data_IF_943289785243
#
_entry.id   IF_943289785243
#
_cell.length_a   1.000
_cell.length_b   1.000
_cell.length_c   1.000
_cell.angle_alpha   90.00
_cell.angle_beta   90.00
_cell.angle_gamma   90.00
#
_symmetry.space_group_name_H-M   'P 1'
#
loop_
_entity.id
_entity.type
_entity.pdbx_description
1 polymer ?
#
# COMPACT_ATOMS: atom_id res chain seq x y z
N UNK A 1 31.61 -9.83 -24.88
CA UNK A 1 31.31 -8.07 -24.53
C UNK A 1 30.70 -8.26 -23.28
N UNK A 2 30.93 -6.86 -22.82
CA UNK A 2 30.54 -6.53 -21.04
C UNK A 2 29.36 -5.73 -21.36
N UNK A 3 28.81 -6.11 -20.03
CA UNK A 3 27.25 -5.23 -20.60
C UNK A 3 27.40 -3.59 -20.84
N UNK A 4 26.38 -3.01 -21.76
CA UNK A 4 26.84 -1.89 -22.22
C UNK A 4 26.39 -0.96 -20.52
N UNK A 5 26.49 0.25 -20.36
CA UNK A 5 26.46 1.39 -19.44
C UNK A 5 25.36 1.47 -18.83
N UNK A 6 23.95 1.29 -19.78
CA UNK A 6 22.88 1.30 -19.50
C UNK A 6 21.79 0.62 -19.12
N UNK A 7 22.53 -0.63 -19.09
CA UNK A 7 21.95 -2.28 -18.45
C UNK A 7 22.74 -2.33 -17.49
N UNK A 8 23.32 -1.80 -16.28
CA UNK A 8 24.34 -2.17 -15.57
C UNK A 8 22.99 -2.76 -14.30
N UNK A 9 21.47 -2.13 -14.29
CA UNK A 9 21.05 -2.47 -13.58
C UNK A 9 20.18 -4.14 -13.74
N UNK A 10 20.41 -4.22 -15.44
CA UNK A 10 19.37 -5.57 -15.11
C UNK A 10 20.11 -6.94 -14.81
N UNK A 11 21.43 -6.73 -13.77
CA UNK A 11 21.92 -7.46 -13.20
C UNK A 11 20.70 -8.43 -12.25
N UNK A 12 19.72 -7.51 -11.82
CA UNK A 12 18.97 -7.69 -10.61
C UNK A 12 17.63 -8.52 -10.99
N UNK A 13 17.56 -8.38 -12.49
CA UNK A 13 16.41 -9.02 -12.58
C UNK A 13 15.75 -10.48 -12.18
N UNK A 14 16.05 -10.92 -12.00
CA UNK A 14 16.38 -12.22 -11.57
C UNK A 14 16.96 -13.14 -10.29
N UNK A 15 17.23 -11.94 -9.82
CA UNK A 15 17.40 -12.15 -7.94
C UNK A 15 16.98 -11.21 -7.36
N UNK A 16 16.07 -12.00 -6.50
CA UNK A 16 14.35 -11.32 -5.92
C UNK A 16 15.28 -10.72 -4.65
N UNK A 17 15.98 -11.32 -4.01
CA UNK A 17 16.56 -10.66 -2.56
C UNK A 17 17.53 -9.09 -3.13
N UNK A 18 18.37 -9.43 -3.86
CA UNK A 18 18.60 -7.87 -4.43
C UNK A 18 18.12 -7.24 -4.95
N UNK A 19 17.01 -7.36 -5.99
CA UNK A 19 15.99 -6.50 -6.44
C UNK A 19 15.14 -5.85 -5.29
N UNK A 20 14.82 -6.41 -4.11
CA UNK A 20 14.09 -6.13 -2.83
C UNK A 20 15.50 -5.07 -2.36
N UNK A 21 16.34 -5.49 -2.34
CA UNK A 21 17.82 -4.59 -1.41
C UNK A 21 17.67 -2.86 -2.52
N UNK A 22 17.58 -3.02 -3.65
CA UNK A 22 17.80 -1.95 -4.10
C UNK A 22 16.36 -1.11 -4.20
N UNK A 23 15.20 -1.70 -3.91
CA UNK A 23 13.88 -1.06 -3.98
C UNK A 23 13.89 -0.23 -2.49
N UNK A 24 14.77 -1.40 -1.02
CA UNK A 24 14.34 -0.46 -0.09
C UNK A 24 15.60 0.72 0.06
N UNK A 25 16.67 0.48 -0.46
CA UNK A 25 17.41 1.75 -0.67
C UNK A 25 16.95 3.04 -1.63
N UNK A 26 15.96 2.49 -2.88
CA UNK A 26 15.61 3.85 -3.32
C UNK A 26 14.50 4.22 -2.09
N UNK A 27 14.04 3.66 -1.47
CA UNK A 27 13.22 4.00 -0.24
C UNK A 27 13.57 4.73 0.88
N UNK A 28 15.29 4.91 1.12
CA UNK A 28 16.05 5.02 1.69
C UNK A 28 16.25 6.79 1.54
N UNK A 29 16.34 6.62 0.42
CA UNK A 29 16.94 7.69 -0.41
C UNK A 29 16.15 8.86 -0.45
N UNK A 30 14.61 8.57 -0.81
CA UNK A 30 13.50 9.11 -1.00
C UNK A 30 13.20 9.95 0.23
N UNK A 31 13.02 8.84 1.31
CA UNK A 31 12.96 9.43 3.05
C UNK A 31 13.66 10.64 3.68
N UNK A 32 15.49 10.11 3.12
CA UNK A 32 16.05 10.97 3.81
C UNK A 32 15.97 12.48 2.97
N UNK A 33 15.39 12.74 1.63
CA UNK A 33 15.62 13.81 1.16
C UNK A 33 14.41 14.81 1.59
N UNK A 34 13.30 14.28 2.37
CA UNK A 34 12.08 15.07 2.94
C UNK A 34 12.38 16.10 4.24
N UNK A 35 12.64 17.11 4.13
CA UNK A 35 12.95 17.79 5.79
C UNK A 35 13.04 19.62 5.19
N UNK A 36 12.35 19.72 7.01
CA UNK A 36 11.64 21.57 7.11
C UNK A 36 11.44 21.78 8.24
N UNK A 37 11.71 22.73 8.57
CA UNK A 37 11.53 23.70 10.31
C UNK A 37 10.62 24.91 10.79
N UNK A 38 10.65 24.84 12.03
CA UNK A 38 10.04 25.95 12.98
C UNK A 38 8.25 25.74 13.23
N UNK A 39 7.82 26.09 14.51
CA UNK A 39 7.80 25.65 15.89
C UNK A 39 7.08 25.19 16.35
N UNK A 40 7.42 24.42 17.52
CA UNK A 40 6.73 23.59 18.80
C UNK A 40 5.25 23.44 18.68
N UNK A 41 5.04 21.67 18.63
CA UNK A 41 3.15 21.58 18.19
C UNK A 41 3.74 19.96 19.18
N UNK A 42 4.40 19.79 19.83
CA UNK A 42 4.51 18.35 20.50
C UNK A 42 5.71 17.43 19.61
N UNK A 43 5.66 16.35 19.67
CA UNK A 43 6.56 14.96 19.12
C UNK A 43 6.40 14.87 17.59
N UNK A 44 5.23 15.18 17.30
CA UNK A 44 4.82 15.37 15.59
C UNK A 44 5.00 16.62 15.41
N UNK A 45 6.07 17.37 15.10
CA UNK A 45 6.18 18.78 14.50
C UNK A 45 6.70 18.32 13.52
N UNK A 46 7.24 19.40 12.88
CA UNK A 46 8.05 19.62 11.24
C UNK A 46 9.45 19.12 11.94
N UNK A 47 9.91 19.12 13.21
CA UNK A 47 11.30 19.06 13.16
C UNK A 47 11.09 17.26 13.80
N UNK A 48 10.34 16.91 14.62
CA UNK A 48 10.04 15.89 15.06
C UNK A 48 9.63 14.18 13.54
N UNK A 49 8.61 15.28 12.58
CA UNK A 49 8.49 14.81 11.19
C UNK A 49 10.46 14.19 10.04
N UNK A 50 10.98 15.13 10.49
CA UNK A 50 12.32 15.28 9.76
C UNK A 50 13.34 14.27 10.09
N UNK A 51 13.09 14.48 11.86
CA UNK A 51 13.69 13.64 12.85
C UNK A 51 13.31 11.65 12.66
N UNK A 52 11.95 11.33 12.09
CA UNK A 52 11.77 10.17 12.34
C UNK A 52 12.12 9.72 10.42
N UNK A 53 11.88 10.79 9.61
CA UNK A 53 12.31 10.35 8.41
C UNK A 53 13.58 10.15 8.04
N UNK A 54 14.76 10.90 8.90
CA UNK A 54 16.12 10.79 8.63
C UNK A 54 16.35 9.29 9.00
N UNK A 55 15.37 8.90 10.42
CA UNK A 55 15.71 7.59 11.36
C UNK A 55 15.30 6.35 10.74
N UNK A 56 14.11 6.53 10.08
CA UNK A 56 13.70 5.52 9.10
C UNK A 56 14.40 5.33 7.77
N UNK A 57 14.86 6.56 7.11
CA UNK A 57 16.00 6.28 6.30
C UNK A 57 17.26 5.24 6.39
N UNK A 58 17.82 5.43 7.53
CA UNK A 58 18.73 5.20 8.30
C UNK A 58 18.79 3.28 8.52
N UNK A 59 17.68 3.29 9.33
CA UNK A 59 17.17 2.03 9.11
C UNK A 59 16.47 1.07 7.94
N UNK A 60 16.29 1.51 6.73
CA UNK A 60 16.02 1.38 5.48
C UNK A 60 17.30 1.11 5.09
N UNK A 61 18.47 1.99 5.23
CA UNK A 61 19.76 1.72 4.66
C UNK A 61 20.39 0.44 5.35
N UNK A 62 20.16 0.36 6.72
CA UNK A 62 20.54 -1.12 7.17
C UNK A 62 20.14 -2.14 6.21
N UNK A 63 19.06 -1.99 6.74
CA UNK A 63 18.12 -3.34 5.58
C UNK A 63 18.53 -3.89 4.41
N UNK A 64 18.49 -2.75 3.60
CA UNK A 64 19.00 -2.44 2.23
C UNK A 64 20.46 -3.81 2.15
N UNK A 65 21.31 -2.93 3.12
CA UNK A 65 22.67 -3.61 2.75
C UNK A 65 22.03 -5.11 3.39
N UNK A 66 21.42 -5.65 4.21
CA UNK A 66 20.83 -7.12 5.21
C UNK A 66 20.63 -7.84 3.67
N UNK A 67 19.74 -7.63 2.87
CA UNK A 67 19.43 -8.08 1.80
C UNK A 67 19.83 -8.28 0.87
N UNK A 68 21.12 -7.15 0.44
CA UNK A 68 22.21 -7.79 -0.68
C UNK A 68 22.79 -8.50 0.01
N UNK A 69 23.71 -9.01 0.96
CA UNK A 69 24.25 -9.65 1.81
C UNK A 69 23.33 -11.20 1.75
N UNK A 70 22.73 -11.03 2.18
CA UNK A 70 21.27 -12.45 2.00
C UNK A 70 20.04 -12.49 1.13
N UNK A 71 20.86 -12.72 -0.04
CA UNK A 71 19.92 -12.81 -1.25
C UNK A 71 19.97 -14.18 -1.77
N UNK A 72 20.22 -14.98 -1.34
CA UNK A 72 19.77 -16.38 -1.59
C UNK A 72 18.67 -17.13 -0.45
N UNK A 73 17.85 -16.41 -0.23
CA UNK A 73 16.68 -17.12 0.78
C UNK A 73 15.98 -17.85 0.10
N UNK A 74 15.98 -18.95 0.69
CA UNK A 74 14.70 -20.41 0.42
C UNK A 74 13.21 -19.68 -0.32
N UNK A 75 12.94 -18.54 0.62
CA UNK A 75 11.91 -18.43 0.25
C UNK A 75 11.66 -17.69 -1.12
N UNK A 76 12.76 -17.14 -1.57
CA UNK A 76 12.59 -16.57 -3.51
C UNK A 76 12.74 -18.02 -4.16
N UNK A 77 13.32 -19.05 -3.97
CA UNK A 77 13.05 -20.31 -4.75
C UNK A 77 11.78 -21.20 -4.64
N UNK A 78 11.91 -21.72 -6.05
CA UNK A 78 10.63 -22.37 -5.95
C UNK A 78 10.86 -23.97 -5.73
N UNK A 79 10.63 -24.40 -4.77
CA UNK A 79 10.65 -26.12 -4.19
C UNK A 79 10.44 -27.20 -5.06
N UNK A 80 9.74 -26.85 -6.44
CA UNK A 80 10.00 -27.46 -7.56
C UNK A 80 11.29 -27.94 -8.48
N UNK A 81 11.80 -26.06 -8.49
CA UNK A 81 12.69 -26.34 -9.67
C UNK A 81 14.05 -25.56 -9.18
N UNK A 82 14.08 -25.20 -7.63
CA UNK A 82 15.37 -24.59 -7.20
C UNK A 82 15.57 -23.53 -7.67
N UNK A 83 14.97 -23.01 -8.31
CA UNK A 83 15.17 -21.19 -9.41
C UNK A 83 14.41 -20.26 -8.18
N UNK A 84 14.95 -19.04 -8.45
CA UNK A 84 14.64 -17.94 -8.46
C UNK A 84 12.59 -17.77 -9.01
N UNK A 85 11.85 -17.59 -8.03
CA UNK A 85 10.22 -17.68 -8.74
C UNK A 85 9.28 -16.44 -7.81
N UNK A 86 8.53 -15.98 -8.81
CA UNK A 86 7.43 -14.86 -7.44
C UNK A 86 6.25 -14.89 -8.27
N UNK A 87 5.56 -15.64 -7.49
CA UNK A 87 3.97 -15.33 -7.82
C UNK A 87 3.52 -13.76 -7.85
N UNK A 88 3.75 -13.14 -8.79
CA UNK A 88 3.20 -12.05 -8.90
C UNK A 88 2.26 -11.85 -8.81
N UNK A 89 0.76 -12.26 -9.17
CA UNK A 89 -0.56 -12.08 -9.14
C UNK A 89 -0.65 -12.42 -7.79
N UNK A 90 -0.58 -13.26 -7.15
CA UNK A 90 -0.35 -13.12 -5.64
C UNK A 90 0.09 -12.02 -4.44
N UNK A 91 1.26 -11.53 -4.64
CA UNK A 91 1.89 -10.50 -4.59
C UNK A 91 0.83 -9.32 -4.68
N UNK A 92 0.33 -9.13 -6.03
CA UNK A 92 -0.34 -7.68 -6.30
C UNK A 92 -1.22 -8.31 -4.96
N UNK A 93 -2.09 -9.31 -5.01
CA UNK A 93 -3.36 -9.34 -4.11
C UNK A 93 -2.96 -8.91 -2.57
N UNK A 94 -1.84 -9.47 -1.97
CA UNK A 94 -1.47 -8.70 -0.78
C UNK A 94 -1.10 -7.34 -0.78
N UNK A 95 -0.74 -6.82 -1.34
CA UNK A 95 -0.20 -5.51 -1.59
C UNK A 95 -1.53 -4.17 -1.99
N UNK A 96 -2.11 -4.99 -2.48
CA UNK A 96 -3.60 -4.10 -2.96
C UNK A 96 -4.51 -4.18 -1.75
N UNK A 97 -4.25 -5.11 -0.78
CA UNK A 97 -5.17 -6.03 0.12
C UNK A 97 -4.65 -4.39 1.83
N UNK A 98 -3.39 -4.50 1.58
CA UNK A 98 -2.93 -3.81 2.42
C UNK A 98 -2.76 -2.12 2.22
N UNK A 99 -3.05 -1.97 1.16
CA UNK A 99 -2.86 -0.72 0.61
C UNK A 99 -4.91 -0.31 1.05
N UNK A 100 -5.47 -1.36 0.54
CA UNK A 100 -6.98 -1.06 1.03
C UNK A 100 -7.05 -0.81 2.80
N UNK A 101 -6.55 -1.39 3.57
CA UNK A 101 -6.36 -1.37 4.53
C UNK A 101 -5.95 0.13 5.39
N UNK A 102 -4.90 0.42 4.95
CA UNK A 102 -4.16 1.72 4.98
C UNK A 102 -5.47 2.93 4.53
N UNK A 103 -5.66 3.05 3.26
CA UNK A 103 -6.31 3.97 2.54
C UNK A 103 -7.97 4.23 3.44
N UNK A 104 -8.78 3.10 3.87
CA UNK A 104 -9.27 2.82 5.21
C UNK A 104 -8.82 3.68 6.54
N UNK A 105 -8.51 3.04 6.97
CA UNK A 105 -7.83 3.73 8.02
C UNK A 105 -7.38 5.41 8.24
N UNK A 106 -6.54 5.33 7.00
CA UNK A 106 -6.62 7.19 7.11
C UNK A 106 -7.87 7.89 6.74
N UNK A 107 -8.75 7.49 5.80
CA UNK A 107 -10.40 7.85 6.19
C UNK A 107 -10.88 7.86 7.47
N UNK A 108 -11.42 6.83 8.20
CA UNK A 108 -11.90 6.16 8.72
C UNK A 108 -11.08 7.60 10.23
N UNK A 109 -10.29 7.07 10.33
CA UNK A 109 -9.47 7.43 12.05
C UNK A 109 -8.53 9.04 11.45
N UNK A 110 -8.17 9.12 10.40
CA UNK A 110 -6.98 10.31 10.23
C UNK A 110 -7.97 10.85 10.03
N UNK A 111 -8.52 11.41 8.87
CA UNK A 111 -9.55 12.49 7.86
C UNK A 111 -10.62 13.42 9.16
N UNK A 112 -11.78 11.84 9.58
CA UNK A 112 -12.68 12.14 10.65
C UNK A 112 -11.84 12.58 11.52
N UNK A 113 -10.97 12.33 12.05
CA UNK A 113 -10.63 13.42 13.67
C UNK A 113 -10.71 12.16 14.58
N UNK A 114 -11.30 10.91 14.41
CA UNK A 114 -11.95 10.25 15.68
C UNK A 114 -10.73 9.57 16.16
N UNK A 115 -9.63 9.35 15.73
CA UNK A 115 -8.26 8.74 16.17
C UNK A 115 -6.97 9.32 15.26
N UNK A 116 -7.20 10.79 15.27
CA UNK A 116 -6.20 11.72 14.48
C UNK A 116 -6.36 13.03 14.02
N UNK A 117 -5.85 14.43 14.11
CA UNK A 117 -5.55 15.62 13.89
C UNK A 117 -6.92 15.85 13.29
N UNK A 118 -7.54 15.18 12.04
CA UNK A 118 -8.26 15.68 10.83
C UNK A 118 -7.14 16.31 9.79
N UNK A 119 -8.00 16.91 9.21
CA UNK A 119 -7.40 17.83 7.79
C UNK A 119 -7.65 19.46 7.89
N UNK A 120 -7.14 20.08 7.00
CA UNK A 120 -6.60 21.58 6.61
C UNK A 120 -8.37 21.69 5.94
N UNK A 121 -9.61 22.66 6.28
CA UNK A 121 -10.37 23.44 6.05
C UNK A 121 -10.15 24.76 6.09
N UNK A 122 -10.71 25.83 5.12
CA UNK A 122 -11.03 27.20 4.68
C UNK A 122 -12.40 27.46 4.69
N UNK A 123 -12.41 28.77 4.99
CA UNK A 123 -13.70 29.06 4.36
C UNK A 123 -13.41 29.74 3.10
N UNK A 124 -14.24 29.82 2.03
CA UNK A 124 -14.26 30.37 0.70
C UNK A 124 -13.71 31.34 0.08
N UNK A 125 -13.41 31.74 1.33
CA UNK A 125 -12.08 33.78 0.90
C UNK A 125 -11.19 33.42 1.52
N UNK A 126 -10.60 31.72 1.85
CA UNK A 126 -9.17 31.23 2.64
C UNK A 126 -8.85 32.44 3.88
N UNK A 127 -9.64 32.95 4.53
CA UNK A 127 -9.26 33.84 5.79
C UNK A 127 -9.07 33.24 6.66
N UNK A 128 -9.65 31.62 6.87
CA UNK A 128 -10.21 30.98 8.41
C UNK A 128 -9.34 29.92 8.59
N UNK A 129 -8.84 29.45 7.39
CA UNK A 129 -8.12 27.92 7.40
C UNK A 129 -7.76 27.34 8.60
N UNK A 130 -7.90 26.20 9.40
CA UNK A 130 -7.31 25.54 10.18
C UNK A 130 -7.38 23.83 9.73
N UNK A 131 -6.90 23.01 10.86
CA UNK A 131 -6.83 22.08 10.99
C UNK A 131 -8.40 21.42 11.81
N UNK A 132 -9.14 20.71 11.29
CA UNK A 132 -10.44 20.24 11.62
C UNK A 132 -10.88 19.14 11.34
N UNK A 133 -11.35 18.15 12.14
CA UNK A 133 -11.94 16.77 11.94
C UNK A 133 -13.19 17.34 10.83
N UNK A 134 -13.72 16.13 10.31
CA UNK A 134 -14.24 16.07 8.44
C UNK A 134 -14.97 15.25 8.68
N UNK A 135 -16.93 15.43 9.15
CA UNK A 135 -17.88 14.54 8.86
C UNK A 135 -17.86 13.86 7.28
N UNK A 136 -17.91 12.28 7.23
CA UNK A 136 -17.84 11.70 5.70
C UNK A 136 -19.57 12.28 4.74
N UNK A 137 -19.47 12.96 3.86
CA UNK A 137 -20.30 13.06 3.13
C UNK A 137 -21.27 11.77 1.74
N UNK A 138 -22.15 11.39 2.31
CA UNK A 138 -22.50 9.99 1.44
C UNK A 138 -23.59 10.31 0.77
N UNK A 139 -23.98 11.38 0.33
CA UNK A 139 -24.60 11.88 -0.77
C UNK A 139 -24.10 12.70 -1.95
N UNK A 140 -24.94 13.07 -3.13
CA UNK A 140 -24.09 13.39 -4.10
C UNK A 140 -23.17 14.65 -4.00
N UNK A 141 -23.02 15.45 -2.79
CA UNK A 141 -22.26 16.10 -2.69
C UNK A 141 -20.90 16.24 -2.12
N UNK A 142 -20.88 14.36 -1.99
CA UNK A 142 -19.83 14.16 -1.39
C UNK A 142 -18.69 13.92 -2.61
N UNK A 143 -19.16 13.79 -4.11
CA UNK A 143 -18.73 14.73 -5.65
C UNK A 143 -17.88 15.97 -5.62
N UNK A 144 -18.66 16.79 -4.79
CA UNK A 144 -18.54 18.39 -5.06
C UNK A 144 -16.87 18.52 -4.70
N UNK A 145 -16.22 18.86 -5.76
CA UNK A 145 -14.85 18.83 -5.31
C UNK A 145 -14.19 20.11 -4.17
N UNK A 146 -15.45 20.98 -3.75
CA UNK A 146 -15.00 21.86 -3.06
C UNK A 146 -16.14 20.93 -1.32
N UNK A 147 -16.08 20.39 -1.15
CA UNK A 147 -17.21 19.48 -0.24
C UNK A 147 -16.14 18.32 0.47
N UNK A 148 -15.30 18.98 1.48
CA UNK A 148 -14.23 18.06 2.39
C UNK A 148 -14.93 16.65 2.47
N UNK A 149 -16.05 16.58 3.17
CA UNK A 149 -16.99 15.57 3.07
C UNK A 149 -16.54 14.32 2.39
N UNK A 150 -16.65 14.57 1.11
CA UNK A 150 -16.44 13.23 -0.23
C UNK A 150 -14.99 13.21 -0.19
N UNK A 151 -13.69 13.94 0.94
CA UNK A 151 -12.60 12.91 1.24
C UNK A 151 -12.60 11.92 1.74
N UNK A 152 -13.59 11.87 2.86
CA UNK A 152 -13.34 11.02 4.06
C UNK A 152 -14.78 9.57 3.28
N UNK A 153 -15.37 9.99 2.71
CA UNK A 153 -16.12 9.08 2.39
C UNK A 153 -15.59 8.38 1.48
N UNK A 154 -15.04 9.07 0.34
CA UNK A 154 -14.09 8.01 -0.96
C UNK A 154 -13.07 7.65 -0.02
N UNK A 155 -12.02 7.23 1.00
CA UNK A 155 -11.23 6.80 1.42
C UNK A 155 -11.79 5.60 2.01
N UNK A 156 -13.34 5.47 2.50
CA UNK A 156 -13.55 4.94 3.72
C UNK A 156 -14.18 3.92 2.27
N UNK A 157 -15.00 4.18 1.37
CA UNK A 157 -15.51 3.37 0.53
C UNK A 157 -14.08 3.17 -0.60
N UNK A 158 -13.47 3.46 -1.28
CA UNK A 158 -12.62 2.73 -1.45
C UNK A 158 -11.79 1.89 -1.39
N UNK A 159 -11.80 1.86 -0.13
CA UNK A 159 -11.36 0.21 0.65
C UNK A 159 -12.43 -0.65 0.58
N UNK A 160 -13.70 -0.52 1.00
CA UNK A 160 -14.49 -1.56 0.52
C UNK A 160 -14.25 -2.44 -0.47
N UNK A 161 -14.37 -1.22 -1.61
CA UNK A 161 -13.91 -1.74 -3.07
C UNK A 161 -13.13 -3.05 -3.14
N UNK A 162 -11.37 -2.27 -2.39
CA UNK A 162 -10.80 -3.30 -2.50
C UNK A 162 -11.01 -4.60 -1.83
N UNK A 163 -10.70 -4.08 -0.63
CA UNK A 163 -11.33 -5.57 0.58
C UNK A 163 -12.34 -6.71 -0.16
N UNK A 164 -13.36 -5.81 -0.71
CA UNK A 164 -14.84 -6.22 -1.45
C UNK A 164 -13.95 -7.40 -2.54
N UNK A 165 -13.85 -6.70 -3.26
CA UNK A 165 -13.32 -7.87 -4.75
C UNK A 165 -12.19 -8.79 -4.40
N UNK A 166 -11.41 -8.59 -2.94
CA UNK A 166 -10.26 -9.93 -2.78
C UNK A 166 -11.22 -10.90 -2.55
N UNK A 167 -12.29 -10.39 -1.19
CA UNK A 167 -12.91 -11.39 -0.62
C UNK A 167 -13.77 -11.89 -0.99
N UNK A 168 -14.66 -11.58 -1.88
CA UNK A 168 -15.95 -11.39 -2.64
C UNK A 168 -15.71 -12.40 -4.02
N UNK A 169 -14.43 -11.63 -4.07
CA UNK A 169 -14.13 -12.87 -5.64
C UNK A 169 -14.15 -11.59 -7.08
N UNK A 170 -13.99 -10.90 -8.02
CA UNK A 170 -14.36 -10.19 -9.16
C UNK A 170 -13.92 -10.51 -10.43
N UNK A 171 -13.59 -9.76 -11.46
CA UNK A 171 -12.87 -10.09 -12.88
C UNK A 171 -11.89 -9.75 -12.49
N UNK A 172 -11.28 -8.76 -11.97
CA UNK A 172 -9.77 -8.74 -11.36
C UNK A 172 -9.08 -9.60 -10.28
N UNK A 173 -9.46 -10.14 -9.77
CA UNK A 173 -9.21 -11.57 -8.51
C UNK A 173 -9.78 -12.76 -8.90
N UNK A 174 -9.22 -13.53 -10.39
CA UNK A 174 -9.75 -14.95 -10.41
C UNK A 174 -8.94 -15.92 -10.01
N UNK A 175 -10.14 -16.57 -9.52
CA UNK A 175 -9.83 -17.85 -8.64
C UNK A 175 -8.21 -18.76 -8.69
N UNK A 176 -7.82 -19.07 -10.14
CA UNK A 176 -6.64 -19.27 -10.29
C UNK A 176 -5.27 -18.63 -9.67
N UNK A 177 -5.37 -17.51 -9.56
CA UNK A 177 -4.37 -16.64 -9.20
C UNK A 177 -4.34 -16.57 -7.57
N UNK A 178 -5.67 -16.88 -7.35
CA UNK A 178 -5.60 -16.17 -5.62
C UNK A 178 -6.81 -17.11 -4.72
N UNK A 179 -6.62 -18.77 -5.38
CA UNK A 179 -7.71 -19.33 -4.53
C UNK A 179 -9.21 -18.73 -5.02
N UNK A 180 -9.94 -20.21 -4.52
CA UNK A 180 -11.56 -19.96 -4.47
C UNK A 180 -11.48 -18.82 -2.91
N UNK A 181 -12.86 -18.61 -3.21
CA UNK A 181 -13.31 -17.70 -2.11
C UNK A 181 -14.70 -18.77 -1.07
N UNK A 182 -14.75 -18.23 -0.20
CA UNK A 182 -15.88 -19.24 0.58
C UNK A 182 -16.87 -19.15 -0.04
N UNK A 183 -17.25 -18.32 -0.28
CA UNK A 183 -18.86 -18.63 -0.97
C UNK A 183 -18.60 -19.74 -2.38
N UNK A 184 -17.50 -19.85 -2.79
CA UNK A 184 -17.66 -21.07 -3.62
C UNK A 184 -17.62 -22.44 -3.09
N UNK A 185 -16.99 -22.40 -1.66
CA UNK A 185 -17.13 -24.01 -0.69
C UNK A 185 -18.92 -24.07 0.12
N UNK A 186 -18.70 -22.45 0.51
CA UNK A 186 -20.50 -22.23 1.02
C UNK A 186 -21.21 -23.32 0.14
N UNK A 187 -21.47 -22.71 -1.15
CA UNK A 187 -22.40 -22.79 -2.39
C UNK A 187 -22.25 -24.36 -2.70
N UNK A 188 -20.94 -25.02 -2.76
CA UNK A 188 -20.65 -26.40 -3.47
C UNK A 188 -20.79 -26.49 -4.76
N UNK A 189 -20.64 -24.97 -5.26
CA UNK A 189 -19.88 -24.33 -6.53
C UNK A 189 -19.24 -25.28 -7.20
N UNK A 190 -18.10 -26.01 -7.24
CA UNK A 190 -17.69 -26.87 -7.88
C UNK A 190 -17.92 -28.43 -8.00
N UNK A 191 -18.49 -28.71 -6.81
CA UNK A 191 -19.94 -29.95 -6.98
C UNK A 191 -20.42 -29.83 -7.18
N UNK A 192 -21.43 -29.04 -7.58
CA UNK A 192 -22.49 -29.08 -8.65
C UNK A 192 -21.99 -29.13 -9.86
N UNK A 193 -21.06 -28.59 -10.53
CA UNK A 193 -20.82 -28.43 -11.80
C UNK A 193 -20.24 -30.08 -12.26
N UNK A 194 -19.44 -30.76 -11.23
CA UNK A 194 -19.21 -31.99 -11.30
C UNK A 194 -20.23 -32.98 -11.47
N UNK A 195 -21.51 -32.37 -10.80
CA UNK A 195 -22.64 -33.23 -10.64
C UNK A 195 -23.56 -33.00 -12.02
N UNK A 196 -23.34 -31.80 -12.84
CA UNK A 196 -24.47 -31.72 -13.93
C UNK A 196 -23.76 -32.18 -15.12
N UNK A 197 -22.55 -32.64 -15.21
CA UNK A 197 -21.77 -33.11 -16.19
C UNK A 197 -21.82 -34.78 -16.27
N UNK A 198 -22.36 -35.28 -15.23
CA UNK A 198 -22.63 -36.90 -15.54
C UNK A 198 -24.21 -36.75 -16.02
#
# INVERSE_FOLDING_TARGET
MGLPWYRVHTVVLNDPGRLLAVHIMHTALVSGWAGGAITNPGIWSYEGVAGAHILFSGLCFLAAIWHWVYWDLEIFSDERTGKPSLDLPKIFGIHLFLSGLACFGFGAFHVTGLYGPGIWVSDPYGLTGKVQSVNPAWGVEGFDPFVPGGIASHHIAAAFVVAGTMWYGSATTPIELFGPTRYQWDQGYFQQNNISKD
#
